data_IF_111069451945
#
_entry.id   IF_111069451945
#
_cell.length_a   1.000
_cell.length_b   1.000
_cell.length_c   1.000
_cell.angle_alpha   90.00
_cell.angle_beta   90.00
_cell.angle_gamma   90.00
#
_symmetry.space_group_name_H-M   'P 1'
#
loop_
_entity.id
_entity.type
_entity.pdbx_description
1 polymer ?
#
# COMPACT_ATOMS: atom_id res chain seq x y z
N UNK A 1 17.66 -9.43 2.67
CA UNK A 1 17.24 -7.95 3.34
C UNK A 1 16.56 -8.17 4.91
N UNK A 2 16.70 -7.66 5.59
CA UNK A 2 15.76 -8.14 6.87
C UNK A 2 14.51 -7.10 6.55
N UNK A 3 13.43 -7.94 7.13
CA UNK A 3 12.10 -7.77 7.48
C UNK A 3 12.05 -5.89 7.29
N UNK A 4 12.64 -5.57 9.19
CA UNK A 4 12.65 -4.35 8.87
C UNK A 4 13.14 -2.99 7.90
N UNK A 5 13.90 -3.69 7.18
CA UNK A 5 14.50 -2.67 6.20
C UNK A 5 13.51 -2.76 5.19
N UNK A 6 12.76 -3.68 5.11
CA UNK A 6 11.60 -3.84 4.16
C UNK A 6 10.38 -2.91 4.25
N UNK A 7 10.11 -2.73 5.60
CA UNK A 7 9.57 -1.86 6.33
C UNK A 7 9.78 -0.47 6.53
N UNK A 8 10.91 0.23 6.38
CA UNK A 8 11.26 1.24 6.59
C UNK A 8 11.22 1.69 4.97
N UNK A 9 11.87 0.54 3.83
CA UNK A 9 11.53 1.44 2.60
C UNK A 9 10.84 1.53 2.06
N UNK A 10 9.18 0.63 2.74
CA UNK A 10 7.71 1.28 2.36
C UNK A 10 7.49 2.05 3.02
N UNK A 11 7.69 3.07 3.97
CA UNK A 11 7.38 3.86 4.81
C UNK A 11 8.22 5.06 4.06
N UNK A 12 9.14 5.00 3.58
CA UNK A 12 10.24 6.46 3.08
C UNK A 12 9.29 7.31 2.55
N UNK A 13 8.59 7.21 2.10
CA UNK A 13 8.18 7.76 0.55
C UNK A 13 6.61 8.32 1.00
N UNK A 14 6.40 9.52 1.23
CA UNK A 14 4.82 10.03 1.56
C UNK A 14 4.10 9.86 1.06
N UNK A 15 4.11 9.53 -0.73
CA UNK A 15 3.08 9.32 -1.18
C UNK A 15 2.54 7.33 -0.85
N UNK A 16 3.46 6.37 -0.22
CA UNK A 16 2.95 4.83 -0.24
C UNK A 16 2.78 5.25 1.42
N UNK A 17 3.15 5.95 2.30
CA UNK A 17 2.65 6.37 3.44
C UNK A 17 1.06 6.23 3.81
N UNK A 18 0.85 7.23 2.45
CA UNK A 18 -0.94 7.74 2.55
C UNK A 18 -1.20 6.90 2.00
N UNK A 19 -0.87 6.12 0.92
CA UNK A 19 -1.76 4.79 0.36
C UNK A 19 -2.14 3.61 1.26
N UNK A 20 -1.16 3.66 2.31
CA UNK A 20 -1.18 2.39 3.11
C UNK A 20 -1.84 3.18 4.45
N UNK A 21 -2.07 4.35 4.73
CA UNK A 21 -3.19 4.69 5.54
C UNK A 21 -4.47 4.68 5.12
N UNK A 22 -4.44 5.08 4.06
CA UNK A 22 -5.87 4.65 3.49
C UNK A 22 -6.52 4.02 2.58
N UNK A 23 -5.94 2.43 3.05
CA UNK A 23 -6.45 1.07 2.97
C UNK A 23 -6.04 0.73 4.23
N UNK A 24 -5.96 0.85 5.13
CA UNK A 24 -5.73 0.18 6.51
C UNK A 24 -6.98 0.21 6.86
N UNK A 25 -7.60 -1.21 7.87
CA UNK A 25 -8.71 -1.51 8.03
C UNK A 25 -9.83 -1.91 6.85
N UNK A 26 -8.86 -2.84 6.03
CA UNK A 26 -9.71 -3.54 5.28
C UNK A 26 -10.77 -3.49 3.65
N UNK A 27 -9.86 -1.74 3.72
CA UNK A 27 -10.23 -1.30 2.56
C UNK A 27 -9.97 -1.40 1.19
N UNK A 28 -10.54 -1.38 0.21
CA UNK A 28 -10.30 -2.06 -0.98
C UNK A 28 -10.59 -1.02 -2.70
N UNK A 29 -9.14 -0.46 -2.89
CA UNK A 29 -9.78 0.52 -3.99
C UNK A 29 -8.60 0.28 -5.39
N UNK A 30 -9.47 0.91 -6.41
CA UNK A 30 -8.60 0.72 -7.41
C UNK A 30 -7.67 1.66 -7.99
N UNK A 31 -6.52 1.70 -8.52
CA UNK A 31 -5.83 2.62 -9.02
C UNK A 31 -6.31 4.16 -9.11
N UNK A 32 -7.36 4.44 -10.02
CA UNK A 32 -8.27 5.57 -10.29
C UNK A 32 -8.86 5.99 -9.22
N UNK A 33 -9.31 5.77 -8.29
CA UNK A 33 -9.89 5.72 -6.68
C UNK A 33 -8.57 6.72 -6.15
N UNK A 34 -7.43 6.04 -5.92
CA UNK A 34 -6.29 6.08 -5.30
C UNK A 34 -6.04 7.12 -5.86
N UNK A 35 -5.45 7.52 -6.74
CA UNK A 35 -5.07 8.54 -7.58
C UNK A 35 -5.84 9.68 -7.15
N UNK A 36 -6.79 9.76 -8.25
CA UNK A 36 -8.01 11.05 -7.24
C UNK A 36 -8.18 11.56 -5.90
N UNK A 37 -7.87 10.21 -4.56
CA UNK A 37 -7.41 10.72 -3.84
C UNK A 37 -6.28 11.61 -3.30
N UNK A 38 -5.49 10.59 -3.43
CA UNK A 38 -3.80 11.40 -3.41
C UNK A 38 -3.46 12.48 -4.52
N UNK A 39 -4.43 13.13 -5.86
CA UNK A 39 -4.09 14.11 -5.93
C UNK A 39 -3.05 13.86 -7.08
N UNK A 40 -2.26 12.90 -7.42
CA UNK A 40 -1.12 12.67 -8.07
C UNK A 40 -1.77 11.96 -9.03
N UNK A 41 -0.82 11.80 -10.52
CA UNK A 41 -1.16 11.12 -11.62
C UNK A 41 -1.25 9.43 -11.25
N UNK A 42 -2.18 8.70 -12.34
CA UNK A 42 -2.20 7.55 -12.67
C UNK A 42 -0.96 6.65 -12.59
N UNK A 43 -0.18 7.16 -13.55
CA UNK A 43 1.05 6.47 -13.45
C UNK A 43 2.09 6.37 -12.13
N UNK A 44 2.39 7.72 -11.61
CA UNK A 44 2.91 7.59 -10.21
C UNK A 44 1.89 6.86 -9.43
N UNK A 45 0.83 6.99 -9.05
CA UNK A 45 0.20 6.17 -8.07
C UNK A 45 0.22 4.26 -8.61
N UNK A 46 0.04 4.06 -9.40
CA UNK A 46 0.79 2.61 -10.23
C UNK A 46 1.74 2.27 -9.84
N UNK A 47 2.82 3.16 -9.96
CA UNK A 47 4.37 2.55 -9.35
C UNK A 47 4.09 2.47 -8.00
N UNK A 48 3.70 3.37 -7.30
CA UNK A 48 4.11 3.53 -6.01
C UNK A 48 3.25 2.08 -4.93
N UNK A 49 1.97 1.65 -5.95
CA UNK A 49 1.27 0.81 -5.71
C UNK A 49 2.43 -0.30 -6.07
N UNK A 50 2.81 -1.02 -6.59
CA UNK A 50 3.88 -2.28 -7.54
C UNK A 50 4.15 -2.19 -6.70
N UNK A 51 5.48 -1.44 -5.94
CA UNK A 51 6.23 -1.20 -4.96
C UNK A 51 6.18 -1.50 -3.50
N UNK A 52 4.83 -1.57 -3.07
CA UNK A 52 3.98 -1.83 -2.07
C UNK A 52 3.59 -3.07 -2.00
N UNK A 53 3.50 -4.09 -3.29
CA UNK A 53 2.83 -4.82 -2.92
C UNK A 53 4.38 -5.47 -3.61
N UNK A 54 5.34 -5.52 -4.35
CA UNK A 54 6.82 -6.23 -4.29
C UNK A 54 6.78 -6.12 -2.51
N UNK A 55 6.86 -5.55 -1.84
CA UNK A 55 7.37 -5.24 -0.44
C UNK A 55 6.31 -6.24 0.20
N UNK A 56 5.02 -6.84 -0.04
CA UNK A 56 4.08 -7.52 0.64
C UNK A 56 3.26 -7.08 1.24
N UNK A 57 3.43 -5.52 1.85
CA UNK A 57 2.17 -4.61 2.21
C UNK A 57 1.38 -4.75 1.54
N UNK A 58 1.06 -4.66 0.39
CA UNK A 58 -0.45 -4.62 -0.79
C UNK A 58 -0.48 -6.32 -1.71
N UNK A 59 -1.51 -6.23 -1.59
CA UNK A 59 -2.05 -7.37 -2.76
C UNK A 59 -2.73 -6.64 -3.81
N UNK A 60 -2.83 -7.32 -4.82
CA UNK A 60 -3.68 -6.98 -5.90
C UNK A 60 -4.71 -8.08 -6.26
N UNK A 61 -6.00 -7.71 -6.58
CA UNK A 61 -6.64 -8.46 -7.72
C UNK A 61 -7.10 -8.03 -8.66
N UNK A 62 -7.55 -8.45 -10.25
CA UNK A 62 -8.51 -8.14 -11.16
C UNK A 62 -10.02 -7.87 -10.92
N UNK A 63 -10.32 -7.31 -11.36
CA UNK A 63 -11.96 -7.36 -11.09
C UNK A 63 -12.63 -6.31 -11.94
N UNK A 64 -13.47 -6.61 -12.70
CA UNK A 64 -14.08 -5.53 -14.10
C UNK A 64 -12.88 -4.98 -14.88
N UNK A 65 -12.00 -5.11 -15.42
CA UNK A 65 -11.19 -4.57 -15.89
C UNK A 65 -10.30 -3.61 -15.49
N UNK A 66 -9.93 -3.74 -13.86
CA UNK A 66 -9.59 -3.01 -13.00
C UNK A 66 -8.88 -3.72 -12.28
N UNK A 67 -7.43 -3.64 -11.42
CA UNK A 67 -6.98 -3.44 -10.50
C UNK A 67 -7.13 -3.47 -9.11
N UNK A 68 -7.85 -4.41 -8.18
CA UNK A 68 -7.95 -3.79 -6.87
C UNK A 68 -6.72 -4.04 -5.63
N UNK A 69 -6.45 -2.89 -5.05
CA UNK A 69 -5.27 -2.63 -4.24
C UNK A 69 -6.44 -2.86 -2.60
N UNK A 70 -5.42 -3.61 -1.57
CA UNK A 70 -5.84 -3.95 -0.19
C UNK A 70 -4.35 -4.12 0.62
N UNK A 71 -4.53 -3.97 1.79
CA UNK A 71 -3.70 -4.54 2.78
C UNK A 71 -3.33 -5.87 3.09
N UNK A 72 -2.23 -6.63 2.42
CA UNK A 72 -1.97 -7.77 2.31
C UNK A 72 -2.42 -8.44 3.80
N UNK A 73 -3.61 -9.58 3.84
CA UNK A 73 -3.93 -10.03 5.30
C UNK A 73 -2.91 -10.88 5.98
N UNK A 74 -1.90 -11.24 4.75
CA UNK A 74 -0.72 -12.78 5.39
C UNK A 74 0.47 -11.98 5.73
N UNK A 75 0.23 -10.32 5.91
CA UNK A 75 1.42 -9.55 6.59
C UNK A 75 1.95 -10.09 7.76
N UNK A 76 3.70 -10.15 7.72
CA UNK A 76 3.73 -10.64 9.35
C UNK A 76 3.26 -9.45 10.35
N UNK A 77 3.14 -9.98 11.52
CA UNK A 77 2.79 -9.11 13.07
C UNK A 77 3.69 -7.90 12.85
N UNK A 78 5.09 -8.28 13.13
CA UNK A 78 5.78 -7.46 13.19
C UNK A 78 5.62 -6.08 12.33
N UNK A 79 5.92 -6.64 11.22
CA UNK A 79 5.41 -5.46 10.03
C UNK A 79 3.73 -4.64 10.61
N UNK A 80 2.47 -5.31 11.01
CA UNK A 80 1.57 -4.91 11.34
C UNK A 80 1.80 -3.78 12.14
N UNK A 81 2.71 -4.32 13.35
CA UNK A 81 2.44 -3.53 14.77
C UNK A 81 3.28 -1.91 14.10
N UNK A 82 4.15 -2.20 13.18
CA UNK A 82 5.03 -0.95 13.01
C UNK A 82 4.22 -0.05 12.49
N UNK A 83 3.19 -0.58 11.13
CA UNK A 83 2.66 0.54 10.02
C UNK A 83 1.55 0.84 11.32
N UNK A 84 1.39 0.05 12.19
CA UNK A 84 -0.32 0.57 13.18
C UNK A 84 0.40 1.94 13.82
N UNK A 85 1.87 1.63 14.49
CA UNK A 85 1.97 2.46 15.03
C UNK A 85 2.40 4.17 14.48
N UNK A 86 2.84 3.45 13.31
CA UNK A 86 3.50 4.77 12.74
C UNK A 86 2.17 5.73 11.76
N UNK A 87 0.81 4.83 11.73
CA UNK A 87 -0.14 6.11 11.55
C UNK A 87 -0.96 6.72 12.61
N UNK A 88 -0.66 6.25 13.92
CA UNK A 88 -1.11 7.07 14.94
C UNK A 88 -0.96 7.97 14.74
#
# INVERSE_FOLDING_TARGET
>A
MKRWELVFKALSNINRLKIVKMLWGRKRMNVTQIANKLKISFVSTSRQLIILRNFEVLQSEGKDNHIIYFINPSMPKDFKTIINIALK
#
